data_IF_463766259344
#
_entry.id   IF_463766259344
#
_cell.length_a   1.000
_cell.length_b   1.000
_cell.length_c   1.000
_cell.angle_alpha   90.00
_cell.angle_beta   90.00
_cell.angle_gamma   90.00
#
_symmetry.space_group_name_H-M   'P 1'
#
loop_
_entity.id
_entity.type
_entity.pdbx_description
1 polymer ?
#
# COMPACT_ATOMS: atom_id res chain seq x y z
N UNK A 1 -49.97 -14.84 16.70
CA UNK A 1 -49.25 -15.24 15.39
C UNK A 1 -47.98 -14.19 15.58
N UNK A 2 -47.00 -14.75 15.66
CA UNK A 2 -45.69 -14.05 15.34
C UNK A 2 -45.16 -14.82 14.43
N UNK A 3 -44.83 -13.98 13.15
CA UNK A 3 -44.01 -14.71 12.48
C UNK A 3 -42.39 -14.37 12.55
N UNK A 4 -41.85 -14.98 12.73
CA UNK A 4 -40.23 -15.08 13.11
C UNK A 4 -39.48 -15.00 11.52
N UNK A 5 -38.98 -14.46 10.78
CA UNK A 5 -38.44 -14.35 9.50
C UNK A 5 -36.81 -15.68 9.59
N UNK A 6 -36.96 -16.75 8.76
CA UNK A 6 -36.02 -17.68 9.01
C UNK A 6 -34.46 -17.37 8.76
N UNK A 7 -33.48 -17.66 9.49
CA UNK A 7 -32.01 -17.45 9.57
C UNK A 7 -31.66 -17.31 8.19
N UNK A 8 -31.08 -16.23 8.00
CA UNK A 8 -30.24 -15.66 6.57
C UNK A 8 -29.23 -17.19 7.08
N UNK A 9 -28.78 -17.85 5.94
CA UNK A 9 -27.65 -18.47 5.55
C UNK A 9 -26.61 -17.57 4.92
N UNK A 10 -25.54 -17.45 5.91
CA UNK A 10 -24.08 -16.89 5.78
C UNK A 10 -24.05 -17.32 4.19
N UNK A 11 -24.59 -16.67 3.14
CA UNK A 11 -23.26 -17.37 1.71
C UNK A 11 -21.76 -16.55 1.98
N UNK A 12 -21.16 -17.78 1.50
CA UNK A 12 -20.01 -17.93 1.38
C UNK A 12 -19.99 -16.65 0.15
N UNK A 13 -18.89 -15.33 0.75
CA UNK A 13 -18.62 -14.16 -0.17
C UNK A 13 -17.16 -14.66 -1.17
N UNK A 14 -16.74 -14.99 -1.41
CA UNK A 14 -15.48 -15.62 -2.39
C UNK A 14 -15.43 -13.77 -2.30
N UNK A 15 -13.69 -13.64 -1.96
CA UNK A 15 -13.08 -12.23 -2.43
C UNK A 15 -12.94 -12.70 -4.00
N UNK A 16 -13.72 -12.01 -5.24
CA UNK A 16 -14.14 -12.11 -6.40
C UNK A 16 -12.18 -11.34 -6.22
N UNK A 17 -11.28 -11.78 -7.67
CA UNK A 17 -10.02 -11.07 -7.54
C UNK A 17 -10.01 -9.57 -8.54
N UNK A 18 -10.82 -8.83 -7.80
CA UNK A 18 -11.11 -7.33 -7.55
C UNK A 18 -10.65 -5.99 -6.87
N UNK A 19 -9.58 -6.38 -6.43
CA UNK A 19 -8.97 -6.01 -5.72
C UNK A 19 -7.61 -5.96 -6.34
N UNK A 20 -7.64 -5.04 -7.48
CA UNK A 20 -7.30 -4.05 -8.58
C UNK A 20 -7.49 -2.85 -7.63
N UNK A 21 -6.76 -3.16 -6.18
CA UNK A 21 -6.56 -1.64 -5.72
C UNK A 21 -5.67 -0.94 -6.79
N UNK A 22 -6.30 -0.44 -7.66
CA UNK A 22 -6.14 1.11 -8.00
C UNK A 22 -5.20 1.32 -7.64
N UNK A 23 -3.47 0.82 -8.37
CA UNK A 23 -2.30 1.91 -8.32
C UNK A 23 -3.24 2.93 -8.79
N UNK A 24 -3.63 4.35 -6.95
CA UNK A 24 -3.42 5.48 -7.10
C UNK A 24 -2.13 5.67 -7.81
N UNK A 25 -1.84 6.10 -8.70
CA UNK A 25 -0.85 6.87 -9.66
C UNK A 25 -1.46 7.92 -9.87
N UNK A 26 -1.76 8.82 -8.62
CA UNK A 26 -2.37 10.54 -8.43
C UNK A 26 -1.66 10.77 -9.69
N UNK A 27 -2.34 10.96 -10.58
CA UNK A 27 -2.01 11.48 -11.98
C UNK A 27 -1.80 13.12 -11.54
N UNK A 28 -0.16 13.34 -11.08
CA UNK A 28 0.21 15.03 -11.53
C UNK A 28 -0.22 15.83 -12.68
N UNK A 29 -1.58 16.25 -12.30
CA UNK A 29 -2.23 16.82 -13.53
C UNK A 29 -1.63 18.38 -13.00
N UNK A 30 -0.56 18.42 -14.19
CA UNK A 30 -0.23 19.46 -14.45
C UNK A 30 -0.75 20.59 -15.69
N UNK A 31 -1.69 21.46 -15.10
CA UNK A 31 -2.26 22.10 -16.20
C UNK A 31 -1.22 22.22 -17.46
N UNK A 32 -1.54 21.61 -18.27
CA UNK A 32 -1.22 22.10 -19.39
C UNK A 32 -2.28 22.41 -20.82
N UNK A 33 -2.30 23.81 -19.73
CA UNK A 33 -3.11 24.47 -20.55
C UNK A 33 -2.55 26.27 -20.91
N UNK A 34 -1.46 26.92 -21.06
CA UNK A 34 -0.99 28.01 -21.42
C UNK A 34 0.72 27.57 -22.28
N UNK A 35 0.98 27.71 -23.25
CA UNK A 35 2.26 27.37 -23.79
C UNK A 35 3.29 28.17 -22.95
N UNK A 36 3.57 27.70 -21.82
CA UNK A 36 4.94 28.40 -21.46
C UNK A 36 6.17 27.28 -21.97
N UNK A 37 6.95 27.52 -23.10
CA UNK A 37 8.61 27.16 -23.12
C UNK A 37 8.87 26.72 -21.80
N UNK A 38 8.74 24.80 -21.84
CA UNK A 38 9.41 24.19 -21.00
C UNK A 38 11.29 24.68 -20.64
N UNK A 39 11.35 25.73 -19.78
CA UNK A 39 12.63 26.11 -19.63
C UNK A 39 13.20 24.83 -18.65
N UNK A 40 14.72 24.75 -19.48
CA UNK A 40 15.74 23.12 -19.35
C UNK A 40 15.86 23.19 -17.68
N UNK A 41 15.50 24.39 -17.55
CA UNK A 41 16.06 24.15 -15.98
C UNK A 41 14.77 24.04 -14.61
N UNK A 42 13.25 23.22 -14.82
CA UNK A 42 12.39 23.25 -13.72
C UNK A 42 13.02 21.82 -13.15
N UNK A 43 13.77 20.95 -13.31
CA UNK A 43 14.22 19.66 -12.43
C UNK A 43 15.20 20.36 -11.72
N UNK A 44 16.07 21.50 -11.69
CA UNK A 44 16.93 21.63 -11.00
C UNK A 44 16.34 22.60 -9.48
N UNK A 45 14.84 22.88 -9.36
CA UNK A 45 14.75 23.55 -8.34
C UNK A 45 14.98 22.96 -7.04
N UNK A 46 15.03 23.78 -6.81
CA UNK A 46 15.24 23.08 -4.89
C UNK A 46 13.95 22.09 -4.12
N UNK A 47 12.79 22.23 -4.99
CA UNK A 47 11.63 21.56 -4.56
C UNK A 47 11.65 20.51 -5.25
N UNK A 48 12.61 19.87 -6.37
CA UNK A 48 12.48 18.59 -6.71
C UNK A 48 13.17 17.46 -5.64
N UNK A 49 15.25 18.70 -5.65
CA UNK A 49 15.68 18.27 -4.94
C UNK A 49 15.19 17.74 -3.39
N UNK A 50 14.35 18.29 -3.05
CA UNK A 50 13.63 18.07 -1.63
C UNK A 50 13.26 16.70 -1.76
N UNK A 51 11.62 16.47 -3.05
CA UNK A 51 11.50 15.44 -3.37
C UNK A 51 11.80 14.07 -3.01
N UNK A 52 12.92 14.53 -4.04
CA UNK A 52 14.02 13.38 -4.32
C UNK A 52 14.67 12.47 -3.06
N UNK A 53 14.75 13.56 -1.81
CA UNK A 53 15.62 13.22 -0.53
C UNK A 53 14.45 12.78 0.17
N UNK A 54 13.31 13.21 -0.09
CA UNK A 54 12.13 12.60 0.80
C UNK A 54 11.63 10.73 0.10
N UNK A 55 12.01 10.64 -1.47
CA UNK A 55 11.38 9.55 -1.83
C UNK A 55 12.49 8.60 -1.41
N UNK A 56 13.64 9.12 -1.15
CA UNK A 56 14.80 8.08 -0.57
C UNK A 56 14.72 7.87 0.64
N UNK A 57 14.44 8.83 1.45
CA UNK A 57 13.79 8.65 3.10
C UNK A 57 12.44 7.23 3.22
N UNK A 58 12.05 7.79 2.30
CA UNK A 58 10.63 6.60 2.11
C UNK A 58 11.37 5.47 2.12
N UNK A 59 12.14 4.98 0.97
CA UNK A 59 12.62 3.65 0.49
C UNK A 59 13.54 3.50 1.64
N UNK A 60 14.14 3.70 2.24
CA UNK A 60 15.17 3.24 3.11
C UNK A 60 13.84 2.52 4.55
N UNK A 61 12.71 3.65 4.79
CA UNK A 61 12.10 3.05 5.93
C UNK A 61 11.18 1.66 5.45
N UNK A 62 10.95 1.52 4.02
CA UNK A 62 10.12 0.56 3.59
C UNK A 62 11.33 -0.30 3.60
N UNK A 63 12.35 -0.53 3.43
CA UNK A 63 13.21 -1.44 3.46
C UNK A 63 13.55 -2.08 4.64
N UNK A 64 13.10 -1.26 6.01
CA UNK A 64 13.36 -1.18 7.56
C UNK A 64 11.63 -1.89 7.65
N UNK A 65 10.78 -1.86 7.41
CA UNK A 65 9.56 -2.47 7.50
C UNK A 65 9.55 -4.06 6.79
N UNK A 66 10.04 -3.73 5.71
CA UNK A 66 10.23 -5.40 5.40
C UNK A 66 11.32 -6.29 5.63
N UNK A 67 11.92 -5.81 6.23
CA UNK A 67 13.26 -6.69 7.07
C UNK A 67 12.00 -6.99 8.53
N UNK A 68 11.37 -6.08 9.37
CA UNK A 68 10.49 -6.24 10.44
C UNK A 68 9.36 -7.04 10.44
N UNK A 69 9.06 -6.94 9.26
CA UNK A 69 7.61 -8.16 8.49
C UNK A 69 8.54 -9.69 8.67
N UNK A 70 9.70 -10.09 7.76
CA UNK A 70 9.98 -10.97 7.70
C UNK A 70 10.79 -11.70 9.35
N UNK A 71 11.33 -10.00 10.41
CA UNK A 71 11.81 -11.33 11.69
C UNK A 71 10.09 -11.40 12.41
N UNK A 72 9.29 -10.80 12.18
CA UNK A 72 8.07 -11.00 13.01
C UNK A 72 7.28 -12.70 12.25
N UNK A 73 7.25 -13.01 11.27
CA UNK A 73 7.07 -13.72 9.98
C UNK A 73 7.70 -15.10 11.07
N UNK A 74 9.19 -14.92 10.92
CA UNK A 74 10.25 -15.86 11.39
C UNK A 74 9.67 -15.98 13.09
N UNK A 75 9.40 -15.33 14.25
CA UNK A 75 9.08 -15.15 15.57
C UNK A 75 8.17 -16.10 15.09
N UNK A 76 6.93 -15.75 14.63
CA UNK A 76 5.47 -16.70 14.63
C UNK A 76 5.54 -18.20 14.38
N UNK A 77 6.59 -18.31 13.48
CA UNK A 77 6.95 -19.61 12.77
C UNK A 77 7.30 -20.57 14.23
N UNK A 78 8.49 -19.78 14.91
CA UNK A 78 8.86 -20.19 15.77
C UNK A 78 8.16 -20.74 16.96
N UNK A 79 7.30 -19.77 17.45
CA UNK A 79 5.77 -20.07 18.01
C UNK A 79 4.95 -21.17 17.96
N UNK A 80 4.65 -20.83 16.67
CA UNK A 80 3.95 -22.58 16.24
C UNK A 80 4.35 -23.53 16.20
N UNK A 81 5.90 -23.75 16.40
CA UNK A 81 6.77 -24.88 16.32
C UNK A 81 6.82 -25.75 17.61
N UNK A 82 7.09 -24.39 18.52
CA UNK A 82 7.08 -25.04 20.13
C UNK A 82 5.76 -25.42 20.58
N UNK A 83 4.32 -24.69 20.04
CA UNK A 83 2.85 -24.99 20.15
C UNK A 83 2.87 -26.49 20.03
N UNK A 84 3.28 -27.13 18.79
CA UNK A 84 2.85 -28.06 17.54
C UNK A 84 3.93 -29.46 18.49
N UNK A 85 4.87 -29.28 19.07
CA UNK A 85 5.72 -30.11 20.08
C UNK A 85 5.01 -30.31 21.29
N UNK A 86 3.89 -30.10 21.84
CA UNK A 86 2.93 -30.34 23.02
C UNK A 86 2.01 -31.21 22.72
#
# INVERSE_FOLDING_TARGET
ETTDPPPLEEGEIHPSQAEQEEEDVVEIVTTTGDHEVVDPGHFTSESAQILIGEIMGCNRDLENILKNIIDVQQKMKNIIDVLGRV
#
